data_IF_225466104346
#
_entry.id   IF_225466104346
#
_cell.length_a   1.000
_cell.length_b   1.000
_cell.length_c   1.000
_cell.angle_alpha   90.00
_cell.angle_beta   90.00
_cell.angle_gamma   90.00
#
_symmetry.space_group_name_H-M   'P 1'
#
loop_
_entity.id
_entity.type
_entity.pdbx_description
1 polymer ?
#
# COMPACT_ATOMS: atom_id res chain seq x y z
N UNK A 1 9.62 15.64 14.05
CA UNK A 1 9.93 15.16 15.62
C UNK A 1 9.28 14.06 15.72
N UNK A 2 9.71 13.33 16.03
CA UNK A 2 9.44 11.82 16.18
C UNK A 2 8.43 11.77 17.90
N UNK A 3 6.83 10.97 17.45
CA UNK A 3 6.29 11.14 18.49
C UNK A 3 6.53 9.96 18.45
N UNK A 4 7.63 9.35 19.89
CA UNK A 4 7.84 8.23 20.81
C UNK A 4 6.26 8.22 21.40
N UNK A 5 5.34 7.65 20.60
CA UNK A 5 4.37 7.03 22.09
C UNK A 5 4.98 6.16 22.74
N UNK A 6 5.24 6.45 23.86
CA UNK A 6 5.54 5.60 25.24
C UNK A 6 4.31 4.63 25.76
N UNK A 7 4.19 3.78 24.89
CA UNK A 7 2.91 2.56 24.85
C UNK A 7 3.89 1.85 26.11
N UNK A 8 3.47 1.48 27.17
CA UNK A 8 3.84 0.47 28.16
C UNK A 8 3.78 -0.72 27.32
N UNK A 9 4.97 -1.75 27.05
CA UNK A 9 4.72 -3.28 26.23
C UNK A 9 3.83 -3.80 28.03
N UNK A 10 3.43 -4.83 27.88
CA UNK A 10 2.52 -5.78 28.91
C UNK A 10 3.80 -6.69 28.95
N UNK A 11 3.75 -6.74 30.42
CA UNK A 11 4.63 -8.06 30.76
C UNK A 11 4.55 -9.39 30.32
N UNK A 12 5.57 -9.90 29.87
CA UNK A 12 5.13 -11.11 29.11
C UNK A 12 4.69 -12.33 30.05
N UNK A 13 4.54 -12.06 31.39
CA UNK A 13 3.69 -13.03 32.35
C UNK A 13 2.21 -12.56 32.49
N UNK A 14 1.82 -11.26 31.65
CA UNK A 14 0.19 -11.05 31.59
C UNK A 14 -0.46 -12.35 30.40
N UNK A 15 -1.23 -13.21 31.45
CA UNK A 15 -2.03 -13.74 30.28
C UNK A 15 -2.89 -13.26 29.08
N UNK A 16 -2.61 -14.03 27.72
CA UNK A 16 -3.95 -13.11 26.90
C UNK A 16 -5.03 -13.59 27.41
N UNK A 17 -6.13 -12.93 26.87
CA UNK A 17 -6.94 -13.16 27.61
C UNK A 17 -8.69 -13.80 26.71
N UNK A 18 -7.98 -13.84 25.18
CA UNK A 18 -8.78 -14.99 24.67
C UNK A 18 -8.01 -16.23 23.74
N UNK A 19 -6.71 -16.12 23.72
CA UNK A 19 -5.77 -16.64 23.06
C UNK A 19 -5.22 -17.61 24.26
N UNK A 20 -5.16 -18.71 23.62
CA UNK A 20 -4.14 -19.45 24.96
C UNK A 20 -2.48 -18.76 25.21
N UNK A 21 -2.19 -18.37 24.36
CA UNK A 21 -0.91 -17.99 24.60
C UNK A 21 -0.49 -17.22 23.17
N UNK A 22 1.00 -16.46 23.23
CA UNK A 22 0.54 -15.75 22.28
C UNK A 22 1.94 -16.09 21.23
N UNK A 23 1.27 -17.25 20.79
CA UNK A 23 1.80 -17.88 19.13
C UNK A 23 0.88 -18.02 18.34
N UNK A 24 1.55 -18.16 17.06
CA UNK A 24 1.00 -18.47 15.81
C UNK A 24 -0.16 -19.93 15.78
N UNK A 25 0.72 -20.81 16.67
CA UNK A 25 -0.89 -21.95 17.02
C UNK A 25 -1.81 -21.82 17.79
N UNK A 26 -2.05 -21.00 18.41
CA UNK A 26 -3.01 -20.50 19.37
C UNK A 26 -3.71 -19.79 18.26
N UNK A 27 -3.14 -18.81 17.55
CA UNK A 27 -4.06 -18.04 16.29
C UNK A 27 -4.93 -18.65 15.42
N UNK A 28 -4.16 -20.13 14.96
CA UNK A 28 -4.46 -21.45 13.91
C UNK A 28 -5.77 -21.55 14.64
N UNK A 29 -5.15 -22.11 16.06
CA UNK A 29 -6.57 -22.74 16.80
C UNK A 29 -7.80 -22.35 17.38
N UNK A 30 -7.52 -21.10 17.25
CA UNK A 30 -8.41 -19.99 17.43
C UNK A 30 -9.01 -19.70 16.20
N UNK A 31 -8.93 -20.08 14.99
CA UNK A 31 -9.49 -19.68 13.35
C UNK A 31 -10.10 -20.76 13.38
N UNK A 32 -9.15 -22.42 13.84
CA UNK A 32 -9.97 -23.51 13.58
C UNK A 32 -11.40 -23.67 14.58
N UNK A 33 -11.41 -23.12 15.78
CA UNK A 33 -12.32 -22.86 16.44
C UNK A 33 -13.85 -22.74 15.79
N UNK A 34 -13.70 -21.91 15.08
CA UNK A 34 -15.26 -21.52 14.14
C UNK A 34 -15.52 -20.16 14.55
N UNK A 35 -15.06 -19.59 15.45
CA UNK A 35 -15.37 -18.67 16.31
C UNK A 35 -14.63 -17.13 15.52
N UNK A 36 -13.78 -17.80 14.45
CA UNK A 36 -13.35 -16.20 13.19
C UNK A 36 -13.95 -16.27 12.17
N UNK A 37 -14.69 -15.48 11.94
CA UNK A 37 -15.64 -15.26 10.63
C UNK A 37 -14.90 -14.16 9.46
N UNK A 38 -14.87 -12.95 10.82
CA UNK A 38 -14.28 -12.01 9.59
C UNK A 38 -12.83 -10.81 10.19
N UNK A 39 -12.15 -11.97 9.40
CA UNK A 39 -10.19 -11.70 9.04
C UNK A 39 -10.28 -9.76 8.53
N UNK A 40 -9.82 -9.00 9.17
CA UNK A 40 -9.36 -7.58 8.70
C UNK A 40 -7.97 -8.12 8.73
N UNK A 41 -7.32 -7.69 7.36
CA UNK A 41 -5.97 -7.70 6.77
C UNK A 41 -5.65 -6.25 6.85
N UNK A 42 -4.41 -5.77 6.94
CA UNK A 42 -4.01 -4.50 6.63
C UNK A 42 -2.65 -4.64 6.15
N UNK A 43 -2.36 -3.99 4.72
CA UNK A 43 -0.99 -4.34 4.21
C UNK A 43 -0.39 -3.23 3.97
N UNK A 44 1.44 -3.04 3.55
CA UNK A 44 1.78 -2.18 3.22
C UNK A 44 2.79 -3.07 2.33
N UNK A 45 3.87 -2.28 2.07
CA UNK A 45 5.29 -2.48 1.00
C UNK A 45 5.67 -3.81 1.44
N UNK A 46 5.65 -4.38 2.37
CA UNK A 46 6.61 -5.04 2.94
C UNK A 46 6.20 -6.58 2.84
N UNK A 47 5.20 -6.89 2.01
CA UNK A 47 4.49 -7.71 1.55
C UNK A 47 4.75 -8.59 0.01
N UNK A 48 5.01 -6.73 -0.65
CA UNK A 48 5.59 -6.54 -1.80
C UNK A 48 6.82 -7.13 -2.03
N UNK A 49 8.03 -7.33 -1.54
CA UNK A 49 9.56 -7.27 -1.40
C UNK A 49 10.22 -8.54 -1.99
N UNK A 50 9.26 -9.63 -1.93
CA UNK A 50 10.21 -11.17 -2.18
C UNK A 50 9.18 -10.73 -3.79
N UNK A 51 7.94 -9.97 -4.37
CA UNK A 51 7.86 -10.17 -5.79
C UNK A 51 9.02 -9.13 -6.32
N UNK A 52 9.91 -8.50 -5.90
CA UNK A 52 11.05 -7.60 -6.70
C UNK A 52 10.68 -6.58 -6.79
N UNK A 53 9.45 -6.50 -6.01
CA UNK A 53 9.37 -4.34 -5.86
C UNK A 53 10.00 -3.77 -5.06
N UNK A 54 10.57 -2.99 -5.17
CA UNK A 54 11.63 -1.75 -4.19
C UNK A 54 10.91 -1.06 -3.52
N UNK A 55 10.43 -1.58 -1.98
CA UNK A 55 10.42 -0.31 -1.22
C UNK A 55 10.91 0.63 -1.90
N UNK A 56 9.78 1.76 -0.95
CA UNK A 56 10.11 3.25 -1.15
C UNK A 56 11.24 3.29 -0.44
N UNK A 57 11.96 3.21 0.66
CA UNK A 57 12.98 3.62 1.57
C UNK A 57 14.28 3.07 2.25
N UNK A 58 14.08 2.33 0.94
CA UNK A 58 15.55 0.85 1.51
C UNK A 58 17.02 1.36 0.64
N UNK A 59 17.41 1.73 1.58
CA UNK A 59 19.15 2.14 0.88
C UNK A 59 19.47 1.25 -0.03
N UNK A 60 20.22 1.77 -1.04
CA UNK A 60 20.66 1.04 -2.24
C UNK A 60 19.78 0.23 -3.67
N UNK A 61 18.66 -0.14 -2.67
CA UNK A 61 17.67 -1.18 -3.74
C UNK A 61 16.27 -0.18 -3.80
N UNK A 62 16.15 1.13 -2.94
CA UNK A 62 14.75 1.41 -3.00
C UNK A 62 14.49 2.45 -3.66
N UNK A 63 13.10 2.81 -4.06
CA UNK A 63 12.73 3.05 -4.91
C UNK A 63 13.33 4.83 -5.37
N UNK A 64 13.22 5.37 -4.13
CA UNK A 64 14.06 6.78 -3.98
C UNK A 64 15.74 6.63 -4.32
N UNK A 65 16.68 5.83 -4.41
CA UNK A 65 18.01 5.96 -4.53
C UNK A 65 17.71 5.73 -6.05
N UNK A 66 17.17 5.36 -6.85
CA UNK A 66 16.94 5.42 -7.91
C UNK A 66 16.77 7.00 -9.24
N UNK A 67 16.05 7.78 -7.92
CA UNK A 67 15.12 8.68 -8.46
C UNK A 67 16.57 10.29 -8.34
N UNK A 68 17.41 9.49 -7.55
CA UNK A 68 18.58 11.16 -7.89
C UNK A 68 18.92 11.14 -9.03
N UNK A 69 18.90 10.60 -10.28
CA UNK A 69 18.83 11.29 -11.72
C UNK A 69 18.02 11.92 -12.14
N UNK A 70 16.89 12.04 -11.62
CA UNK A 70 15.59 13.38 -12.01
C UNK A 70 15.63 14.44 -11.30
N UNK A 71 16.53 14.98 -10.70
CA UNK A 71 17.06 16.14 -9.32
C UNK A 71 15.89 16.40 -9.13
N UNK A 72 15.51 15.43 -7.89
CA UNK A 72 13.89 16.35 -7.00
C UNK A 72 14.91 16.72 -5.70
N UNK A 73 13.67 17.70 -5.48
CA UNK A 73 14.17 18.22 -3.93
C UNK A 73 14.33 17.11 -2.92
N UNK A 74 13.51 16.37 -2.68
CA UNK A 74 13.50 15.37 -2.32
C UNK A 74 12.84 14.31 -2.53
N UNK A 75 13.53 12.58 -2.49
CA UNK A 75 12.65 11.82 -3.24
C UNK A 75 11.34 11.22 -3.21
N UNK A 76 10.70 12.11 -1.75
CA UNK A 76 8.61 11.42 -1.99
C UNK A 76 8.02 12.78 -2.54
N UNK A 77 8.76 13.83 -3.69
CA UNK A 77 8.60 14.70 -4.09
C UNK A 77 7.30 14.26 -5.35
N UNK A 78 8.17 13.71 -6.31
CA UNK A 78 7.48 12.74 -7.35
C UNK A 78 6.14 12.39 -7.09
N UNK A 79 5.99 12.02 -5.72
CA UNK A 79 4.43 11.55 -5.61
C UNK A 79 3.85 12.51 -4.68
N UNK A 80 4.29 13.83 -4.67
CA UNK A 80 3.54 15.15 -4.23
C UNK A 80 3.07 16.13 -4.85
N UNK A 81 1.75 15.98 -4.98
CA UNK A 81 0.98 16.68 -5.24
C UNK A 81 1.12 17.89 -6.31
N UNK A 82 1.56 18.88 -5.12
CA UNK A 82 2.08 20.59 -6.06
C UNK A 82 3.34 20.67 -6.91
N UNK A 83 4.02 19.36 -6.46
CA UNK A 83 5.06 18.92 -7.09
C UNK A 83 4.86 18.83 -8.51
N UNK A 84 3.68 17.63 -8.79
CA UNK A 84 3.54 17.02 -9.76
C UNK A 84 2.60 18.12 -10.90
N UNK A 85 1.92 18.98 -10.10
CA UNK A 85 1.35 20.25 -10.81
C UNK A 85 2.17 20.88 -11.27
N UNK A 86 3.60 21.29 -10.67
CA UNK A 86 4.56 22.02 -11.22
C UNK A 86 5.18 21.33 -12.36
N UNK A 87 5.68 19.73 -12.35
CA UNK A 87 6.68 19.36 -13.11
C UNK A 87 6.56 18.10 -13.12
N UNK A 88 5.43 17.32 -13.78
CA UNK A 88 4.50 16.24 -13.78
C UNK A 88 5.69 14.62 -14.52
N UNK A 89 6.60 15.59 -14.78
CA UNK A 89 7.89 14.80 -16.27
C UNK A 89 8.54 13.54 -15.21
N UNK A 90 8.71 13.98 -13.77
CA UNK A 90 9.62 12.92 -13.31
C UNK A 90 8.61 11.82 -12.80
N UNK A 91 7.30 12.20 -12.76
CA UNK A 91 6.91 10.62 -12.47
C UNK A 91 6.16 10.02 -13.49
N UNK A 92 6.05 10.49 -14.95
CA UNK A 92 5.75 9.40 -16.12
C UNK A 92 7.16 8.93 -16.06
N UNK A 93 7.79 9.70 -16.33
CA UNK A 93 9.41 8.91 -16.20
C UNK A 93 9.48 7.38 -15.29
N UNK A 94 9.07 7.82 -13.91
CA UNK A 94 9.22 6.95 -13.11
C UNK A 94 7.85 5.85 -13.20
N UNK A 95 6.20 5.81 -13.65
CA UNK A 95 5.39 4.68 -14.20
C UNK A 95 5.80 4.08 -14.82
N UNK A 96 6.20 4.52 -15.83
CA UNK A 96 7.26 3.38 -16.78
C UNK A 96 7.25 2.15 -16.31
N UNK A 97 8.38 2.30 -14.99
CA UNK A 97 8.77 1.71 -14.38
C UNK A 97 7.83 0.64 -13.40
N UNK A 98 6.76 1.32 -12.91
CA UNK A 98 5.63 1.36 -12.05
C UNK A 98 4.61 0.57 -12.05
N UNK A 99 4.65 0.67 -13.66
CA UNK A 99 3.09 -0.01 -14.17
C UNK A 99 3.09 -1.72 -13.97
N UNK A 100 1.47 -1.85 -13.61
CA UNK A 100 1.48 -3.55 -13.70
C UNK A 100 1.76 -4.55 -14.74
N UNK A 101 2.08 -5.30 -14.51
CA UNK A 101 2.42 -6.58 -15.13
C UNK A 101 3.84 -7.02 -14.87
N UNK A 102 4.46 -6.66 -14.70
CA UNK A 102 6.65 -6.61 -14.46
C UNK A 102 6.45 -7.62 -13.13
N UNK A 103 5.70 -7.75 -12.08
CA UNK A 103 5.43 -8.30 -10.46
C UNK A 103 4.23 -9.39 -10.32
N UNK A 104 4.83 -10.69 -10.15
CA UNK A 104 3.97 -11.37 -8.86
C UNK A 104 3.53 -11.39 -8.35
N UNK A 105 2.30 -11.84 -7.58
CA UNK A 105 2.01 -11.91 -6.46
C UNK A 105 2.84 -12.68 -5.16
N UNK A 106 2.69 -12.26 -4.42
CA UNK A 106 4.11 -13.25 -3.00
C UNK A 106 3.12 -14.44 -2.52
N UNK A 107 3.30 -15.12 -1.74
CA UNK A 107 2.95 -15.79 -0.80
C UNK A 107 2.23 -15.34 0.15
N UNK A 108 2.62 -14.57 0.38
CA UNK A 108 1.55 -13.14 1.72
C UNK A 108 -0.05 -13.00 0.84
N UNK A 109 0.26 -12.11 -0.58
CA UNK A 109 -0.74 -11.98 -0.87
C UNK A 109 -1.61 -13.20 -1.90
N UNK A 110 -1.48 -14.08 -1.90
CA UNK A 110 -2.19 -15.73 -1.94
C UNK A 110 -2.62 -15.80 -0.90
N UNK A 111 -2.36 -15.99 0.19
CA UNK A 111 -2.69 -16.62 1.52
C UNK A 111 -3.95 -15.26 1.69
N UNK A 112 -4.08 -14.24 2.05
CA UNK A 112 -5.16 -13.19 1.81
C UNK A 112 -6.04 -13.64 0.79
N UNK A 113 -5.44 -14.51 -0.71
CA UNK A 113 -6.74 -14.25 -1.70
C UNK A 113 -7.26 -16.33 -1.24
N UNK A 114 -6.70 -16.51 -0.21
CA UNK A 114 -6.83 -18.24 0.35
C UNK A 114 -8.23 -17.68 1.37
N UNK A 115 -7.64 -16.62 2.36
CA UNK A 115 -9.17 -16.81 3.15
C UNK A 115 -10.15 -16.23 2.63
N UNK A 116 -10.10 -15.37 1.79
CA UNK A 116 -11.61 -14.83 0.81
C UNK A 116 -11.97 -16.13 0.03
N UNK A 117 -11.08 -17.23 -0.29
CA UNK A 117 -11.91 -18.29 -1.12
C UNK A 117 -12.77 -19.53 0.26
N UNK A 118 -11.87 -19.37 1.30
CA UNK A 118 -12.10 -19.87 2.80
C UNK A 118 -13.91 -19.01 3.65
N UNK A 119 -14.10 -17.64 2.79
CA UNK A 119 -15.13 -17.05 3.36
C UNK A 119 -14.92 -16.56 4.77
N UNK A 120 -13.49 -15.90 4.88
CA UNK A 120 -12.72 -16.15 6.14
C UNK A 120 -12.41 -14.43 6.39
N UNK A 121 -12.24 -13.72 4.95
CA UNK A 121 -12.02 -12.56 4.77
C UNK A 121 -12.91 -11.21 4.85
N UNK A 122 -12.98 -10.71 5.68
CA UNK A 122 -14.02 -9.50 5.86
C UNK A 122 -13.57 -7.92 4.93
N UNK A 123 -12.33 -7.62 5.01
CA UNK A 123 -12.04 -6.47 4.16
C UNK A 123 -10.26 -6.77 4.25
N UNK A 124 -9.95 -6.35 3.50
CA UNK A 124 -8.30 -6.29 2.92
C UNK A 124 -7.89 -4.63 3.16
N UNK A 125 -7.77 -4.00 3.30
CA UNK A 125 -6.72 -3.20 3.30
C UNK A 125 -5.06 -2.85 3.10
N UNK A 126 -5.12 -2.23 1.98
CA UNK A 126 -3.84 -2.48 1.86
C UNK A 126 -3.45 -0.74 1.13
N UNK A 127 -1.94 -0.13 1.50
CA UNK A 127 -1.48 1.32 1.26
C UNK A 127 -0.38 0.64 -0.06
N UNK A 128 -0.58 -0.90 -0.52
CA UNK A 128 0.43 -0.72 -1.40
C UNK A 128 -0.94 0.06 -2.93
N UNK A 129 0.39 0.07 -4.16
CA UNK A 129 -0.35 0.27 -5.48
C UNK A 129 -0.20 -0.25 -6.87
N UNK A 130 0.64 -1.28 -6.67
CA UNK A 130 1.03 -2.81 -7.24
C UNK A 130 0.08 -3.67 -8.02
N UNK A 131 -1.32 -3.44 -7.26
CA UNK A 131 -2.38 -4.05 -7.91
C UNK A 131 -2.01 -5.56 -7.65
N UNK A 132 -1.06 -6.10 -6.75
CA UNK A 132 -1.01 -7.34 -6.42
C UNK A 132 -1.69 -8.34 -5.97
N UNK A 133 -2.82 -7.73 -4.95
CA UNK A 133 -3.74 -8.43 -4.17
C UNK A 133 -4.64 -9.09 -4.98
N UNK A 134 -5.25 -7.72 -6.20
CA UNK A 134 -6.12 -8.19 -7.23
C UNK A 134 -5.38 -9.38 -7.93
N UNK A 135 -4.07 -9.79 -8.64
CA UNK A 135 -3.42 -10.15 -9.37
C UNK A 135 -3.41 -11.84 -8.92
N UNK A 136 -3.91 -11.74 -7.25
CA UNK A 136 -3.90 -12.83 -6.23
C UNK A 136 -4.76 -13.37 -6.51
N UNK A 137 -6.17 -12.71 -6.98
CA UNK A 137 -7.90 -12.71 -7.10
C UNK A 137 -7.91 -12.97 -5.56
N UNK A 138 -7.88 -12.12 -5.03
CA UNK A 138 -8.51 -11.26 -3.78
C UNK A 138 -9.70 -10.75 -4.52
N UNK A 139 -11.20 -10.68 -3.94
CA UNK A 139 -12.29 -10.27 -4.66
C UNK A 139 -12.19 -8.87 -4.82
N UNK A 140 -12.53 -7.86 -5.49
CA UNK A 140 -12.51 -6.17 -5.40
C UNK A 140 -13.24 -5.81 -4.48
N UNK A 141 -14.93 -6.53 -4.04
CA UNK A 141 -15.18 -5.81 -3.46
C UNK A 141 -14.97 -5.94 -1.81
N UNK A 142 -13.68 -6.70 -1.09
CA UNK A 142 -12.95 -7.03 -0.40
C UNK A 142 -11.29 -6.23 0.01
N UNK A 143 -11.45 -5.27 -1.06
CA UNK A 143 -9.88 -4.53 -1.16
C UNK A 143 -10.48 -2.96 -0.81
N UNK A 144 -10.08 -2.32 0.20
CA UNK A 144 -9.52 -1.25 -0.16
C UNK A 144 -8.13 -0.84 -0.18
N UNK A 145 -8.39 0.08 -1.64
CA UNK A 145 -6.59 0.33 -1.63
C UNK A 145 -6.77 1.95 -1.26
N UNK A 146 -5.93 1.76 -0.06
CA UNK A 146 -5.87 3.41 0.96
C UNK A 146 -5.31 4.08 0.06
N UNK A 147 -4.22 3.71 -0.69
CA UNK A 147 -3.21 4.78 -1.16
C UNK A 147 -3.78 4.88 -3.06
N UNK A 148 -5.01 4.12 -3.05
CA UNK A 148 -5.45 4.35 -4.54
C UNK A 148 -4.56 3.13 -5.20
N UNK A 149 -4.59 3.03 -7.10
CA UNK A 149 -3.80 2.53 -7.65
C UNK A 149 -3.60 2.42 -8.72
N UNK A 150 -2.86 1.69 -10.07
CA UNK A 150 -3.10 2.34 -11.27
C UNK A 150 -3.54 1.66 -11.66
N UNK A 151 -4.90 0.73 -11.59
CA UNK A 151 -6.29 0.09 -12.09
C UNK A 151 -6.87 1.47 -13.06
N UNK A 152 -7.00 2.42 -12.46
CA UNK A 152 -8.23 4.06 -13.19
C UNK A 152 -7.21 4.74 -12.93
N UNK A 153 -7.50 6.02 -14.14
CA UNK A 153 -7.24 7.51 -13.92
C UNK A 153 -7.95 8.54 -14.18
N UNK A 154 -7.79 9.63 -13.65
CA UNK A 154 -8.54 10.80 -13.80
C UNK A 154 -7.81 11.73 -13.50
N UNK A 155 -8.60 13.36 -14.47
CA UNK A 155 -7.87 14.43 -14.35
C UNK A 155 -7.78 15.14 -12.96
N UNK A 156 -7.18 15.53 -12.61
CA UNK A 156 -6.15 16.01 -11.31
C UNK A 156 -7.26 17.01 -10.88
N UNK A 157 -7.56 18.07 -11.89
CA UNK A 157 -8.71 18.92 -11.69
C UNK A 157 -10.42 18.54 -11.71
N UNK A 158 -10.91 18.35 -12.71
CA UNK A 158 -12.15 17.76 -12.91
C UNK A 158 -12.62 16.26 -12.80
N UNK A 159 -11.31 15.54 -11.59
CA UNK A 159 -12.21 13.88 -12.09
C UNK A 159 -12.80 13.29 -13.16
N UNK A 160 -12.68 13.79 -14.21
CA UNK A 160 -13.20 12.69 -15.20
C UNK A 160 -11.99 11.99 -15.78
N UNK A 161 -12.88 10.56 -15.83
CA UNK A 161 -11.85 9.46 -16.24
C UNK A 161 -11.42 9.62 -17.22
N UNK A 162 -9.89 9.16 -17.01
CA UNK A 162 -9.48 9.44 -18.71
C UNK A 162 -9.20 7.71 -19.52
N UNK A 163 -9.13 6.90 -20.27
CA UNK A 163 -9.38 6.53 -20.58
C UNK A 163 -7.56 4.99 -20.89
N UNK A 164 -7.76 4.29 -20.17
CA UNK A 164 -6.70 2.94 -19.67
C UNK A 164 -5.71 3.11 -21.03
N UNK A 165 -5.73 2.57 -22.23
CA UNK A 165 -5.40 2.24 -23.07
C UNK A 165 -4.47 4.09 -23.33
N UNK A 166 -5.12 5.12 -23.06
CA UNK A 166 -4.64 6.31 -23.97
C UNK A 166 -3.44 5.99 -22.86
N UNK A 167 -3.81 5.99 -20.93
CA UNK A 167 -3.14 6.95 -20.14
C UNK A 167 -1.92 5.71 -20.12
N UNK A 168 -1.93 4.57 -20.91
CA UNK A 168 -0.27 3.42 -21.10
C UNK A 168 0.02 4.08 -22.34
N UNK A 169 -0.35 4.70 -23.13
CA UNK A 169 0.38 5.42 -24.35
C UNK A 169 1.10 6.47 -24.18
N UNK A 170 0.53 7.35 -23.04
CA UNK A 170 1.54 8.46 -22.39
C UNK A 170 2.58 7.81 -21.56
N UNK A 171 1.80 7.32 -20.51
CA UNK A 171 3.39 6.42 -19.86
C UNK A 171 4.29 5.77 -20.60
N UNK A 172 4.55 5.32 -21.28
CA UNK A 172 5.08 4.74 -22.04
C UNK A 172 5.85 5.21 -23.12
N UNK A 173 5.17 6.44 -23.73
CA UNK A 173 6.33 8.03 -24.27
C UNK A 173 6.92 8.59 -22.84
N UNK A 174 6.70 8.22 -21.50
CA UNK A 174 6.50 9.56 -20.44
C UNK A 174 6.50 10.23 -20.85
N UNK A 175 5.26 10.99 -21.09
CA UNK A 175 4.29 11.87 -21.74
C UNK A 175 3.75 12.41 -20.85
N UNK A 176 2.94 13.42 -19.61
CA UNK A 176 1.89 14.03 -19.28
C UNK A 176 0.51 13.96 -20.02
N UNK A 177 -0.26 13.08 -20.03
CA UNK A 177 -1.62 13.33 -20.35
C UNK A 177 -2.31 14.72 -19.71
N UNK A 178 -3.12 15.45 -20.69
CA UNK A 178 -4.02 16.50 -20.53
C UNK A 178 -5.69 16.15 -20.75
N UNK A 179 -6.18 16.86 -19.46
CA UNK A 179 -7.84 16.55 -19.66
C UNK A 179 -8.36 16.51 -21.14
N UNK A 180 -8.72 16.04 -21.54
CA UNK A 180 -9.90 16.05 -23.08
C UNK A 180 -11.17 16.85 -22.84
N UNK A 181 -11.97 17.03 -21.69
CA UNK A 181 -12.90 17.71 -21.42
C UNK A 181 -12.88 19.43 -21.48
N UNK A 182 -13.50 19.66 -22.67
CA UNK A 182 -13.59 21.01 -22.93
C UNK A 182 -13.45 22.02 -22.12
N UNK A 183 -12.72 23.38 -22.19
CA UNK A 183 -12.65 23.90 -20.44
C UNK A 183 -11.72 23.76 -19.56
N UNK A 184 -11.08 22.47 -19.17
CA UNK A 184 -10.47 22.13 -18.40
C UNK A 184 -9.22 21.71 -18.64
N UNK A 185 -8.39 21.06 -19.77
CA UNK A 185 -7.31 21.36 -19.99
C UNK A 185 -6.00 20.52 -18.92
N UNK A 186 -6.28 20.50 -17.58
CA UNK A 186 -5.77 19.80 -16.36
C UNK A 186 -5.45 18.64 -16.47
N UNK A 187 -3.63 18.55 -15.86
CA UNK A 187 -3.63 17.44 -16.24
C UNK A 187 -3.91 15.99 -15.30
N UNK A 188 -3.56 14.43 -16.32
CA UNK A 188 -4.25 13.54 -15.99
C UNK A 188 -3.11 12.56 -14.80
N UNK A 189 -3.57 12.06 -14.08
CA UNK A 189 -2.87 10.35 -13.61
C UNK A 189 -3.33 9.47 -12.90
N UNK A 190 -3.00 8.40 -13.03
CA UNK A 190 -3.51 7.34 -12.50
C UNK A 190 -4.17 7.77 -10.56
N UNK A 191 -4.96 6.95 -10.29
CA UNK A 191 -5.62 7.33 -9.23
C UNK A 191 -5.10 6.19 -7.86
N UNK A 192 -3.71 6.86 -7.70
CA UNK A 192 -2.83 7.03 -6.90
C UNK A 192 -2.65 8.43 -5.96
N UNK A 193 -3.01 8.34 -5.24
CA UNK A 193 -2.72 9.30 -3.84
C UNK A 193 -1.64 9.70 -3.55
N UNK A 194 -1.08 10.91 -3.97
CA UNK A 194 -0.19 11.56 -3.83
C UNK A 194 -0.34 12.81 -2.38
N UNK A 195 0.84 12.88 -1.84
CA UNK A 195 1.12 13.73 -0.40
C UNK A 195 0.09 15.11 -1.06
N UNK A 196 -0.08 14.84 -0.33
CA UNK A 196 -1.11 16.28 0.02
C UNK A 196 -3.54 16.14 -0.38
N UNK A 197 -3.01 14.91 -1.27
CA UNK A 197 -4.52 14.10 -1.42
C UNK A 197 -5.43 13.54 -0.64
N UNK A 198 -6.63 13.70 -0.91
CA UNK A 198 -7.24 12.95 0.23
C UNK A 198 -7.41 11.58 -0.11
N UNK A 199 -7.45 10.60 0.96
CA UNK A 199 -7.91 9.02 0.42
C UNK A 199 -9.19 8.72 -0.04
N UNK A 200 -9.16 7.73 -0.64
CA UNK A 200 -10.46 7.48 -1.49
C UNK A 200 -11.49 7.43 -0.39
N UNK A 201 -12.76 7.83 -0.89
CA UNK A 201 -13.82 7.35 -0.19
C UNK A 201 -14.20 6.48 0.24
N UNK A 202 -14.02 4.89 -0.52
CA UNK A 202 -13.79 3.65 -0.02
C UNK A 202 -13.24 3.62 1.14
N UNK A 203 -12.01 4.26 1.61
CA UNK A 203 -11.16 3.82 2.79
C UNK A 203 -11.91 4.51 3.87
N UNK A 204 -12.83 6.33 3.83
CA UNK A 204 -13.48 6.65 4.91
C UNK A 204 -14.80 6.09 5.36
N UNK A 205 -15.62 5.24 3.93
CA UNK A 205 -16.63 4.34 4.40
C UNK A 205 -16.15 2.86 5.11
N UNK A 206 -15.42 2.45 4.61
CA UNK A 206 -14.90 1.13 5.12
C UNK A 206 -14.34 1.42 6.76
N UNK A 207 -14.13 2.32 7.26
CA UNK A 207 -12.88 2.59 8.45
C UNK A 207 -13.23 2.31 9.39
N UNK A 208 -14.81 1.82 9.95
CA UNK A 208 -15.47 1.33 10.89
C UNK A 208 -15.35 -0.40 10.93
N UNK A 209 -15.05 -0.42 9.74
CA UNK A 209 -15.08 -2.35 9.44
C UNK A 209 -14.00 -3.03 10.73
N UNK A 210 -12.64 -2.58 10.83
CA UNK A 210 -12.02 -3.04 11.70
C UNK A 210 -12.42 -3.30 13.32
N UNK A 211 -13.49 -2.58 13.92
CA UNK A 211 -14.35 -2.63 15.25
C UNK A 211 -15.11 -3.97 14.83
N UNK A 212 -15.59 -4.15 13.65
CA UNK A 212 -16.37 -6.10 13.62
C UNK A 212 -15.55 -6.60 13.47
N UNK A 213 -14.18 -6.63 13.40
CA UNK A 213 -13.10 -7.97 13.34
C UNK A 213 -12.79 -9.07 14.08
N UNK A 214 -12.57 -10.13 14.10
CA UNK A 214 -12.71 -11.71 15.29
C UNK A 214 -11.63 -11.66 15.54
N UNK A 215 -10.73 -11.29 14.30
CA UNK A 215 -9.23 -11.33 14.30
C UNK A 215 -8.39 -10.52 13.21
N UNK A 216 -7.22 -9.48 13.70
CA UNK A 216 -7.28 -8.55 12.72
C UNK A 216 -5.31 -9.01 12.37
N UNK A 217 -5.18 -9.60 11.45
CA UNK A 217 -3.88 -9.29 10.40
C UNK A 217 -3.44 -8.51 10.16
N UNK A 218 -1.49 -7.54 9.95
CA UNK A 218 -1.14 -6.89 9.91
C UNK A 218 0.29 -7.27 9.18
N UNK A 219 0.28 -6.68 8.50
CA UNK A 219 1.40 -7.59 7.38
C UNK A 219 2.47 -6.19 6.55
N UNK A 220 3.48 -6.59 6.85
CA UNK A 220 4.76 -5.73 6.09
C UNK A 220 4.65 -3.92 6.05
N UNK A 221 3.98 -3.57 7.19
CA UNK A 221 3.88 -2.01 7.19
C UNK A 221 4.34 -1.75 8.54
N UNK A 222 4.83 -0.10 8.26
CA UNK A 222 5.70 0.62 9.45
C UNK A 222 4.41 1.40 10.28
N UNK A 223 3.29 1.20 9.76
CA UNK A 223 1.88 1.92 10.43
C UNK A 223 2.62 3.50 11.01
N UNK A 224 3.14 4.24 9.92
CA UNK A 224 3.55 5.47 10.26
C UNK A 224 2.99 6.68 8.97
N UNK A 225 2.18 6.56 8.65
CA UNK A 225 1.43 6.55 7.26
C UNK A 225 0.14 7.31 8.30
N UNK A 226 -0.60 7.79 8.50
CA UNK A 226 -2.32 8.95 8.55
C UNK A 226 -2.76 9.00 7.77
N UNK A 227 -4.06 8.56 7.43
CA UNK A 227 -5.09 8.05 8.43
C UNK A 227 -4.39 6.03 8.90
N UNK A 228 -4.22 5.25 7.87
CA UNK A 228 -3.89 4.07 7.51
C UNK A 228 -3.28 3.76 9.52
N UNK A 229 -2.45 4.36 9.70
CA UNK A 229 -1.65 3.99 11.00
C UNK A 229 -2.59 3.71 12.43
N UNK A 230 -3.77 4.71 12.03
CA UNK A 230 -4.98 4.18 12.84
C UNK A 230 -5.76 3.10 13.51
N UNK A 231 -5.84 2.17 11.86
CA UNK A 231 -6.65 0.80 11.67
C UNK A 231 -7.02 0.01 12.49
N UNK A 232 -5.44 -0.08 13.11
CA UNK A 232 -5.58 -1.13 13.99
C UNK A 232 -5.74 -1.16 15.19
N UNK A 233 -6.21 0.64 15.87
CA UNK A 233 -6.36 1.24 16.69
C UNK A 233 -7.93 0.52 17.29
N UNK A 234 -8.62 0.46 16.32
CA UNK A 234 -10.22 0.58 15.90
C UNK A 234 -10.91 -0.86 16.54
N UNK A 235 -9.87 -1.83 16.71
CA UNK A 235 -9.91 -3.16 16.67
C UNK A 235 -10.54 -3.05 18.41
N UNK A 236 -11.52 -3.82 18.51
CA UNK A 236 -12.31 -3.51 19.75
C UNK A 236 -11.34 -4.61 21.05
N UNK A 237 -11.09 -4.55 22.47
CA UNK A 237 -10.58 -4.86 23.36
C UNK A 237 -11.09 -6.36 23.08
N UNK A 238 -9.99 -7.42 23.52
CA UNK A 238 -10.04 -8.73 23.31
C UNK A 238 -9.97 -9.57 22.18
N UNK A 239 -10.06 -8.23 20.75
CA UNK A 239 -9.76 -9.31 19.93
C UNK A 239 -8.50 -9.25 19.06
N UNK A 240 -7.46 -10.48 19.31
CA UNK A 240 -6.57 -11.04 18.66
C UNK A 240 -5.61 -10.29 17.55
N UNK A 241 -4.73 -9.54 17.72
CA UNK A 241 -4.08 -8.71 16.24
C UNK A 241 -2.59 -9.53 16.32
N UNK A 242 -2.20 -9.35 14.88
CA UNK A 242 -1.49 -10.15 14.76
C UNK A 242 -0.29 -9.96 13.59
N UNK A 243 0.65 -9.25 14.29
CA UNK A 243 2.08 -8.39 13.15
C UNK A 243 2.36 -9.70 13.13
N UNK A 244 3.11 -9.47 11.29
CA UNK A 244 4.14 -10.32 10.24
C UNK A 244 4.70 -9.18 9.76
N UNK A 245 5.98 -8.86 10.21
CA UNK A 245 6.44 -7.94 10.06
C UNK A 245 8.28 -8.07 10.50
N UNK A 246 9.57 -7.14 9.92
CA UNK A 246 10.56 -7.47 10.41
C UNK A 246 10.82 -6.84 11.79
N UNK A 247 10.18 -5.74 12.20
CA UNK A 247 10.18 -4.84 13.36
C UNK A 247 9.13 -4.79 13.67
N UNK A 248 8.54 -4.24 15.47
CA UNK A 248 7.56 -4.10 15.75
C UNK A 248 7.24 -2.76 15.35
N UNK A 249 5.89 -2.43 15.27
CA UNK A 249 5.40 -0.99 14.96
C UNK A 249 3.85 -0.83 15.78
N UNK A 250 3.54 0.47 15.42
CA UNK A 250 2.72 1.29 16.37
C UNK A 250 2.60 0.43 17.74
N UNK A 251 1.05 0.40 18.23
CA UNK A 251 1.45 0.10 19.44
C UNK A 251 0.94 -1.78 20.03
N UNK A 252 1.88 -2.35 18.82
CA UNK A 252 1.98 -3.85 18.59
C UNK A 252 2.45 -4.18 20.02
N UNK A 253 2.31 -5.01 20.78
CA UNK A 253 2.70 -5.85 22.26
C UNK A 253 2.40 -4.92 23.34
N UNK A 254 0.94 -3.77 23.25
CA UNK A 254 0.64 -2.97 24.23
C UNK A 254 -0.70 -4.12 24.68
N UNK A 255 -1.49 -5.16 24.01
CA UNK A 255 -2.81 -5.59 24.16
C UNK A 255 -2.59 -7.15 24.25
N UNK A 256 -3.07 -7.61 25.48
CA UNK A 256 -2.85 -9.11 25.91
C UNK A 256 -2.50 -10.40 24.97
N UNK A 257 -3.82 -10.06 24.15
CA UNK A 257 -3.83 -10.80 22.76
C UNK A 257 -2.67 -10.67 21.49
N UNK A 258 -2.00 -9.65 21.68
CA UNK A 258 -1.03 -8.66 20.47
C UNK A 258 -0.47 -10.32 20.34
N UNK A 259 -0.08 -10.60 18.90
CA UNK A 259 1.05 -12.07 18.45
C UNK A 259 2.04 -11.11 17.70
N UNK A 260 2.99 -11.25 17.69
CA UNK A 260 4.10 -10.56 17.03
C UNK A 260 5.15 -11.54 16.56
N UNK A 261 4.78 -11.88 15.22
CA UNK A 261 5.94 -12.50 14.19
C UNK A 261 7.04 -11.32 13.57
N UNK A 262 8.45 -11.71 14.52
CA UNK A 262 9.34 -10.97 13.89
C UNK A 262 10.21 -11.32 12.79
N UNK A 263 10.10 -11.01 11.43
CA UNK A 263 10.36 -11.44 10.36
C UNK A 263 10.26 -11.42 8.93
N UNK A 264 10.42 -12.41 7.83
CA UNK A 264 10.09 -11.83 6.45
C UNK A 264 8.31 -12.37 6.59
N UNK A 265 7.59 -11.57 6.05
CA UNK A 265 5.89 -11.90 5.91
C UNK A 265 5.62 -13.48 5.18
N UNK A 266 6.47 -14.11 4.20
CA UNK A 266 6.23 -14.77 3.76
C UNK A 266 6.50 -16.18 4.16
N UNK A 267 7.57 -15.88 5.64
CA UNK A 267 7.87 -17.29 6.29
C UNK A 267 6.67 -17.39 7.44
N UNK A 268 6.02 -16.14 8.08
CA UNK A 268 5.70 -15.77 8.70
C UNK A 268 4.12 -16.32 8.62
N UNK A 269 3.81 -15.94 7.06
CA UNK A 269 2.27 -16.21 6.85
C UNK A 269 2.69 -17.96 6.24
N UNK A 270 3.76 -18.55 5.57
CA UNK A 270 4.10 -20.13 6.08
C UNK A 270 3.76 -20.91 7.32
N UNK A 271 4.65 -20.41 8.34
CA UNK A 271 4.04 -20.65 9.49
C UNK A 271 2.86 -20.86 9.93
N UNK A 272 1.83 -19.68 10.10
CA UNK A 272 0.60 -19.88 10.22
C UNK A 272 0.15 -20.86 9.19
N UNK A 273 -0.08 -21.03 7.93
CA UNK A 273 -0.15 -21.66 7.38
C UNK A 273 -0.18 -23.65 7.37
N UNK A 274 1.20 -23.43 8.27
CA UNK A 274 1.73 -24.87 8.69
C UNK A 274 0.88 -25.31 9.88
N UNK A 275 0.49 -24.32 10.84
CA UNK A 275 -0.49 -24.61 12.03
C UNK A 275 -2.19 -24.67 11.62
N UNK A 276 -2.51 -23.93 10.56
CA UNK A 276 -3.67 -24.34 10.12
C UNK A 276 -4.29 -25.33 9.53
N UNK A 277 -3.17 -26.23 9.07
CA UNK A 277 -2.54 -27.26 7.95
C UNK A 277 -3.34 -26.94 6.31
N UNK A 278 -2.91 -25.75 6.12
CA UNK A 278 -3.28 -25.47 4.45
C UNK A 278 -1.66 -25.07 3.85
N UNK A 279 -0.84 -25.21 4.43
CA UNK A 279 0.82 -25.46 3.46
C UNK A 279 0.41 -25.75 2.35
N UNK A 280 0.10 -27.13 1.94
CA UNK A 280 0.20 -27.39 0.65
C UNK A 280 -0.92 -26.77 -0.96
N UNK A 281 -1.96 -26.24 0.10
CA UNK A 281 -2.87 -26.12 -0.71
C UNK A 281 -2.33 -24.46 -1.16
N UNK A 282 -1.64 -23.57 -0.17
CA UNK A 282 -1.96 -22.56 -0.32
C UNK A 282 -0.26 -22.62 -1.55
N UNK A 283 0.65 -23.42 -1.19
CA UNK A 283 1.69 -23.36 -1.95
C UNK A 283 1.18 -23.68 -3.19
N UNK A 284 0.49 -24.80 -3.26
CA UNK A 284 -0.38 -25.11 -4.75
C UNK A 284 -0.75 -23.86 -5.21
N UNK A 285 -1.72 -23.34 -5.24
CA UNK A 285 -2.41 -22.25 -4.98
C UNK A 285 -1.20 -21.05 -5.50
N UNK A 286 -0.61 -20.65 -5.03
CA UNK A 286 0.28 -19.46 -5.05
C UNK A 286 1.29 -20.35 -6.51
N UNK A 287 2.14 -21.23 -6.67
CA UNK A 287 2.39 -21.70 -7.77
C UNK A 287 1.69 -22.09 -8.93
N UNK A 288 0.43 -22.22 -9.04
CA UNK A 288 -0.55 -21.87 -9.90
C UNK A 288 -1.06 -20.79 -10.66
N UNK A 289 -0.65 -19.88 -9.86
CA UNK A 289 -0.45 -18.31 -9.85
C UNK A 289 0.47 -17.61 -11.09
N UNK A 290 1.55 -17.59 -10.35
CA UNK A 290 2.85 -17.11 -10.31
C UNK A 290 3.64 -17.79 -11.62
N UNK A 291 3.02 -19.51 -11.58
CA UNK A 291 4.51 -20.15 -12.52
C UNK A 291 5.57 -20.71 -11.11
N UNK A 292 5.64 -22.22 -11.79
CA UNK A 292 6.93 -23.05 -11.02
C UNK A 292 8.42 -22.03 -11.15
N UNK A 293 8.66 -21.36 -11.78
CA UNK A 293 10.09 -20.64 -11.74
C UNK A 293 9.72 -19.57 -10.88
N UNK A 294 8.77 -18.64 -11.25
CA UNK A 294 9.19 -17.39 -10.45
C UNK A 294 8.82 -17.97 -8.94
N UNK A 295 7.60 -18.75 -8.60
CA UNK A 295 8.12 -19.06 -7.18
C UNK A 295 9.17 -19.69 -6.61
N UNK A 296 10.18 -20.54 -7.47
CA UNK A 296 11.44 -20.98 -7.29
C UNK A 296 12.29 -19.80 -6.80
N UNK A 297 12.20 -18.45 -7.38
CA UNK A 297 12.98 -17.28 -7.64
C UNK A 297 12.78 -16.67 -6.26
N UNK A 298 11.23 -16.28 -5.93
CA UNK A 298 10.71 -15.70 -4.77
C UNK A 298 11.56 -16.51 -3.60
N UNK A 299 11.46 -17.56 -3.72
CA UNK A 299 11.58 -18.53 -2.21
C UNK A 299 13.27 -18.40 -2.32
N UNK A 300 14.20 -18.34 -3.31
CA UNK A 300 15.49 -18.26 -3.54
C UNK A 300 15.90 -17.00 -2.70
N UNK A 301 15.09 -15.53 -3.04
CA UNK A 301 15.49 -14.52 -2.83
C UNK A 301 15.06 -14.29 -1.53
N UNK A 302 13.90 -15.41 -0.85
CA UNK A 302 13.71 -15.07 0.66
C UNK A 302 14.78 -15.76 1.83
N UNK A 303 15.71 -16.95 0.95
CA UNK A 303 16.83 -17.64 1.79
C UNK A 303 18.28 -17.21 1.71
N UNK A 304 18.45 -15.97 0.83
CA UNK A 304 19.24 -14.76 0.35
C UNK A 304 19.51 -13.70 2.26
N UNK A 305 20.83 -13.73 2.88
CA UNK A 305 20.93 -12.81 3.85
C UNK A 305 20.63 -11.24 3.04
N UNK A 306 20.46 -10.91 3.86
CA UNK A 306 19.83 -9.00 2.83
C UNK A 306 21.06 -8.39 2.35
N UNK A 307 22.40 -8.54 2.61
CA UNK A 307 23.44 -8.10 2.06
C UNK A 307 23.55 -8.97 0.86
N UNK A 308 23.52 -10.43 0.69
CA UNK A 308 24.00 -10.76 -0.73
C UNK A 308 22.78 -10.70 -1.85
N UNK A 309 21.35 -10.75 -1.42
CA UNK A 309 20.42 -10.09 -2.08
C UNK A 309 20.65 -8.90 -2.53
N UNK A 310 21.38 -7.17 -2.10
CA UNK A 310 21.50 -6.22 -2.25
C UNK A 310 22.82 -6.34 -3.10
N UNK A 311 23.54 -7.14 -3.11
CA UNK A 311 24.47 -7.25 -4.36
C UNK A 311 23.63 -7.74 -5.51
N UNK A 312 23.36 -8.97 -5.40
CA UNK A 312 22.39 -9.43 -6.44
C UNK A 312 21.65 -8.26 -7.11
N UNK A 313 20.79 -7.39 -6.31
CA UNK A 313 20.06 -6.59 -7.20
C UNK A 313 20.93 -5.25 -7.56
N UNK A 314 21.79 -4.88 -7.11
CA UNK A 314 22.64 -4.21 -7.54
C UNK A 314 23.61 -5.03 -8.61
N UNK A 315 23.89 -5.82 -8.89
CA UNK A 315 24.22 -6.42 -10.39
C UNK A 315 22.88 -6.51 -11.49
N UNK A 316 21.52 -6.91 -10.81
CA UNK A 316 20.44 -6.76 -11.82
C UNK A 316 20.41 -5.16 -12.27
N UNK A 317 20.28 -4.27 -11.17
CA UNK A 317 20.53 -2.10 -11.73
C UNK A 317 21.18 -2.14 -12.32
N UNK A 318 22.70 -2.68 -12.57
CA UNK A 318 24.01 -2.38 -13.55
C UNK A 318 23.45 -3.41 -14.63
N UNK A 319 23.09 -4.30 -14.32
CA UNK A 319 22.23 -4.84 -16.16
C UNK A 319 21.12 -4.20 -16.86
N UNK A 320 20.48 -3.44 -15.72
CA UNK A 320 19.46 -2.79 -16.32
C UNK A 320 19.97 -1.36 -17.20
N UNK A 321 21.05 -0.78 -16.15
CA UNK A 321 21.69 0.45 -16.92
C UNK A 321 22.48 0.03 -18.08
N UNK A 322 22.97 -1.06 -18.38
CA UNK A 322 23.95 -1.10 -19.35
C UNK A 322 22.87 -1.68 -20.72
N UNK A 323 21.91 -1.88 -20.49
CA UNK A 323 20.74 -2.54 -21.31
C UNK A 323 20.08 -1.03 -22.07
N UNK A 324 20.23 0.20 -21.03
CA UNK A 324 19.78 1.50 -21.34
C UNK A 324 21.18 2.19 -22.23
N UNK A 325 22.22 1.77 -22.16
CA UNK A 325 23.36 2.23 -23.02
C UNK A 325 23.15 1.49 -24.59
N UNK A 326 22.49 0.74 -25.07
CA UNK A 326 22.16 0.38 -26.16
C UNK A 326 21.14 0.34 -27.04
N UNK A 327 20.67 1.72 -27.61
CA UNK A 327 19.78 1.84 -28.45
C UNK A 327 20.28 3.07 -29.59
N UNK A 328 20.01 2.82 -30.85
CA UNK A 328 20.44 2.67 -31.91
C UNK A 328 20.50 4.56 -32.19
N UNK A 329 22.35 4.61 -32.57
CA UNK A 329 22.74 5.83 -32.81
C UNK A 329 22.64 5.86 -34.87
N UNK A 330 21.83 6.65 -35.00
CA UNK A 330 22.68 7.38 -36.53
C UNK A 330 21.26 8.82 -36.94
N UNK A 331 21.85 9.45 -37.92
CA UNK A 331 22.82 9.40 -38.95
C UNK A 331 23.26 11.11 -38.87
N UNK A 332 25.12 11.42 -39.17
CA UNK A 332 25.58 12.03 -40.18
C UNK A 332 24.55 13.89 -39.85
N UNK A 333 25.76 14.79 -39.54
CA UNK A 333 25.61 16.31 -39.97
C UNK A 333 27.03 16.74 -40.73
N UNK A 334 27.30 16.58 -41.62
CA UNK A 334 28.40 17.04 -41.74
C UNK A 334 27.95 18.90 -42.36
N UNK A 335 28.60 20.05 -41.92
CA UNK A 335 28.89 21.32 -42.74
C UNK A 335 30.32 21.82 -41.92
N UNK A 336 31.16 21.46 -42.03
CA UNK A 336 32.22 22.65 -42.99
C UNK A 336 32.32 23.86 -42.51
N UNK A 337 33.85 23.34 -42.24
CA UNK A 337 35.27 24.19 -42.13
C UNK A 337 35.04 25.79 -42.62
N UNK A 338 35.52 27.13 -41.99
CA UNK A 338 36.58 27.96 -42.79
C UNK A 338 37.25 28.44 -41.53
N UNK A 339 38.60 27.76 -41.72
CA UNK A 339 39.87 28.65 -41.41
C UNK A 339 40.10 29.70 -40.88
N UNK A 340 41.27 29.77 -39.67
CA UNK A 340 42.28 30.29 -40.33
C UNK A 340 43.18 31.67 -39.09
N UNK A 341 44.39 30.79 -38.14
CA UNK A 341 45.43 31.57 -37.79
C UNK A 341 45.67 32.02 -36.73
N UNK A 342 46.83 30.95 -35.94
CA UNK A 342 47.92 30.79 -35.66
C UNK A 342 48.39 32.36 -34.60
N UNK A 343 49.18 31.06 -33.42
CA UNK A 343 50.37 31.58 -32.79
C UNK A 343 50.13 32.54 -31.60
N UNK A 344 50.33 32.10 -30.44
CA UNK A 344 51.60 31.02 -29.79
C UNK A 344 51.91 31.69 -28.39
N UNK A 345 52.09 30.49 -27.15
CA UNK A 345 53.29 30.58 -26.25
C UNK A 345 52.69 31.95 -25.46
N UNK A 346 52.29 31.52 -23.95
CA UNK A 346 52.91 31.55 -22.96
C UNK A 346 52.58 31.15 -21.36
N UNK A 347 53.24 30.05 -20.79
CA UNK A 347 52.66 29.35 -19.51
C UNK A 347 52.88 30.41 -18.26
N UNK A 348 52.75 30.55 -17.20
CA UNK A 348 52.62 30.28 -16.09
C UNK A 348 51.34 30.22 -14.84
N UNK A 349 52.11 29.40 -14.07
CA UNK A 349 51.71 29.36 -12.46
C UNK A 349 51.93 30.09 -11.79
N UNK A 350 50.89 30.20 -10.71
CA UNK A 350 51.37 31.38 -9.47
C UNK A 350 50.06 30.22 -8.52
N UNK A 351 51.37 29.85 -7.83
CA UNK A 351 50.89 29.32 -6.59
C UNK A 351 50.50 30.33 -4.94
N UNK A 352 49.57 29.85 -4.35
CA UNK A 352 49.67 30.38 -2.99
C UNK A 352 49.89 31.12 -1.88
N UNK A 353 50.32 31.87 -1.10
CA UNK A 353 51.07 32.17 0.26
C UNK A 353 49.95 33.55 0.98
N UNK A 354 49.78 32.31 2.17
CA UNK A 354 49.04 33.28 3.24
C UNK A 354 50.27 34.43 3.75
N UNK A 355 49.43 35.35 4.50
CA UNK A 355 50.25 36.18 5.24
C UNK A 355 49.19 36.83 6.40
N UNK A 356 49.39 36.35 7.77
CA UNK A 356 49.13 36.33 8.96
C UNK A 356 49.16 37.97 9.93
N UNK A 357 48.43 38.27 10.81
CA UNK A 357 48.93 39.13 11.57
C UNK A 357 47.57 39.77 12.26
N UNK A 358 47.33 39.51 13.81
CA UNK A 358 46.25 39.88 14.25
C UNK A 358 47.15 41.74 15.32
N UNK A 359 46.34 41.48 16.03
CA UNK A 359 45.94 42.02 17.44
C UNK A 359 45.04 43.00 17.80
N UNK A 360 44.22 42.53 19.03
CA UNK A 360 43.36 43.18 19.94
C UNK A 360 42.27 43.35 19.76
N UNK A 361 41.42 43.38 20.91
CA UNK A 361 39.83 44.00 21.30
C UNK A 361 38.97 42.80 22.11
N UNK A 362 39.09 43.35 23.23
CA UNK A 362 38.36 42.98 24.16
C UNK A 362 36.58 42.58 24.05
N UNK A 363 35.74 42.25 24.60
CA UNK A 363 34.55 41.91 25.36
C UNK A 363 33.18 42.06 24.37
N UNK A 364 32.90 40.93 25.09
CA UNK A 364 30.87 40.62 25.22
C UNK A 364 29.82 40.09 24.02
N UNK A 365 29.20 38.85 24.34
CA UNK A 365 28.76 38.23 23.61
C UNK A 365 27.39 39.04 23.90
N UNK A 366 26.17 38.84 22.74
CA UNK A 366 25.26 38.22 21.98
C UNK A 366 24.96 37.22 21.46
N UNK A 367 23.87 36.65 21.94
CA UNK A 367 22.37 37.03 22.47
C UNK A 367 21.33 36.40 20.97
N UNK A 368 20.83 35.48 21.67
CA UNK A 368 19.67 34.55 20.38
C UNK A 368 18.65 35.32 20.32
N UNK A 369 18.11 35.65 19.23
CA UNK A 369 16.64 35.78 18.55
C UNK A 369 15.66 35.29 19.13
N UNK A 370 14.28 35.67 19.95
CA UNK A 370 13.13 34.91 20.37
C UNK A 370 12.56 35.54 19.39
N UNK A 371 11.62 34.53 19.14
CA UNK A 371 9.49 34.50 18.61
C UNK A 371 9.33 34.92 19.06
N UNK A 372 7.99 36.06 18.74
CA UNK A 372 6.91 37.17 19.78
C UNK A 372 6.00 35.51 19.76
N UNK A 373 5.41 36.09 21.17
CA UNK A 373 4.19 35.35 21.81
C UNK A 373 3.35 36.11 21.76
N UNK A 374 1.67 36.02 21.38
CA UNK A 374 0.85 36.27 21.96
C UNK A 374 0.34 37.49 23.02
N UNK A 375 -0.54 38.33 21.97
CA UNK A 375 -1.43 39.44 22.70
C UNK A 375 -2.60 39.41 22.78
N UNK A 376 -2.71 39.37 24.76
CA UNK A 376 -4.26 39.30 25.06
C UNK A 376 -4.59 40.59 25.37
N UNK A 377 -6.00 40.91 25.36
CA UNK A 377 -6.73 41.87 26.24
C UNK A 377 -8.07 41.43 26.80
N UNK A 378 -8.49 41.89 28.04
CA UNK A 378 -9.27 41.85 29.20
C UNK A 378 -10.40 41.96 29.26
N UNK A 379 -11.19 41.54 30.75
CA UNK A 379 -12.18 42.17 31.37
C UNK A 379 -13.67 41.47 31.95
N UNK A 380 -13.02 41.70 33.12
CA UNK A 380 -13.90 40.64 34.54
C UNK A 380 -15.58 41.54 34.71
N UNK A 381 -16.74 40.84 35.44
CA UNK A 381 -17.72 41.60 35.76
C UNK A 381 -18.11 40.13 36.09
N UNK A 382 -18.55 40.72 37.26
CA UNK A 382 -19.57 39.39 38.18
C UNK A 382 -20.45 39.44 38.39
N UNK A 383 -21.35 37.95 39.60
CA UNK A 383 -22.47 37.81 39.39
C UNK A 383 -23.69 37.25 39.49
N UNK A 384 -24.08 36.24 39.88
CA UNK A 384 -25.67 36.08 39.97
C UNK A 384 -25.68 34.31 40.33
N UNK A 385 -25.91 34.13 41.29
CA UNK A 385 -26.48 32.69 41.92
C UNK A 385 -27.83 32.62 41.97
N UNK A 386 -28.94 31.02 41.44
CA UNK A 386 -30.23 31.02 40.92
C UNK A 386 -31.13 30.94 41.93
N UNK A 387 -32.47 31.04 41.39
CA UNK A 387 -33.00 29.90 42.03
C UNK A 387 -34.09 28.97 40.16
N UNK A 388 -34.50 27.57 41.25
CA UNK A 388 -35.20 27.50 42.27
C UNK A 388 -36.37 26.97 41.61
N UNK A 389 -37.19 25.44 41.39
CA UNK A 389 -38.15 25.08 41.17
C UNK A 389 -38.96 24.33 39.54
N UNK A 390 -39.39 23.44 39.24
CA UNK A 390 -40.14 22.68 40.17
C UNK A 390 -41.26 21.66 39.55
N UNK A 391 -41.58 20.61 39.71
CA UNK A 391 -42.80 19.69 38.68
C UNK A 391 -42.55 19.00 37.90
N UNK A 392 -42.45 17.18 38.25
CA UNK A 392 -42.97 16.82 38.51
C UNK A 392 -43.89 16.35 37.45
N UNK A 393 -43.26 14.83 36.77
CA UNK A 393 -44.11 13.75 36.85
C UNK A 393 -45.35 13.45 35.65
N UNK A 394 -45.24 12.59 34.44
CA UNK A 394 -46.16 11.69 34.95
C UNK A 394 -45.97 10.57 33.62
N UNK A 395 -45.84 9.43 34.23
CA UNK A 395 -45.84 8.10 33.42
C UNK A 395 -47.81 7.76 32.72
N UNK A 396 -47.32 7.12 31.93
CA UNK A 396 -48.51 6.71 31.82
C UNK A 396 -48.36 6.00 30.37
N UNK A 397 -47.99 4.43 29.77
CA UNK A 397 -48.42 2.82 29.85
C UNK A 397 -49.35 2.94 28.60
N UNK A 398 -49.33 2.27 27.97
CA UNK A 398 -50.01 0.98 27.08
C UNK A 398 -51.48 1.26 26.20
N UNK A 399 -51.29 0.95 24.89
CA UNK A 399 -51.99 -0.24 24.97
C UNK A 399 -52.33 0.15 23.14
N UNK A 400 -52.42 -0.95 22.35
CA UNK A 400 -52.74 -1.68 21.39
C UNK A 400 -53.36 -1.32 20.16
N UNK A 401 -53.06 -1.91 18.91
CA UNK A 401 -53.53 -1.23 17.59
C UNK A 401 -55.33 -2.04 17.29
N UNK A 402 -55.52 -2.19 16.08
CA UNK A 402 -55.05 -2.42 14.92
C UNK A 402 -55.78 -1.84 13.57
N UNK A 403 -54.85 -1.71 12.49
CA UNK A 403 -55.44 -2.08 11.05
C UNK A 403 -55.84 -1.26 10.18
N UNK A 404 -55.15 -1.34 9.09
CA UNK A 404 -56.01 -0.91 7.40
C UNK A 404 -54.20 -0.75 6.53
N UNK A 405 -54.04 -1.55 5.93
CA UNK A 405 -54.42 -1.70 4.42
C UNK A 405 -54.33 -0.72 3.53
N UNK A 406 -53.36 -0.30 2.77
CA UNK A 406 -53.23 -0.25 1.52
C UNK A 406 -52.30 -1.39 0.65
N UNK A 407 -52.89 -2.02 -0.39
CA UNK A 407 -52.07 -2.63 -1.47
C UNK A 407 -51.92 -1.84 -2.58
N UNK A 408 -50.95 -1.87 -3.36
CA UNK A 408 -50.80 -1.61 -5.23
C UNK A 408 -49.57 -2.95 -5.27
N UNK A 409 -50.02 -4.14 -5.53
CA UNK A 409 -50.31 -4.45 -7.11
C UNK A 409 -49.09 -3.88 -7.99
N UNK A 410 -47.96 -4.67 -8.44
CA UNK A 410 -47.35 -5.65 -9.20
C UNK A 410 -47.48 -5.35 -10.65
N UNK A 411 -46.46 -4.96 -11.08
CA UNK A 411 -46.27 -4.88 -12.50
C UNK A 411 -44.98 -6.32 -12.43
N UNK A 412 -44.97 -7.52 -12.74
CA UNK A 412 -43.92 -8.40 -13.70
C UNK A 412 -43.65 -8.06 -15.06
N UNK A 413 -42.89 -7.76 -15.32
CA UNK A 413 -42.72 -7.97 -16.72
C UNK A 413 -41.51 -9.32 -16.81
N UNK A 414 -42.13 -10.65 -17.00
CA UNK A 414 -41.56 -11.47 -17.63
C UNK A 414 -41.16 -11.78 -19.16
N UNK A 415 -39.71 -11.98 -19.32
CA UNK A 415 -39.37 -12.97 -20.55
C UNK A 415 -38.95 -13.80 -20.45
N UNK A 416 -39.84 -15.41 -20.48
CA UNK A 416 -39.56 -17.07 -20.38
C UNK A 416 -39.20 -17.05 -22.36
N UNK A 417 -37.83 -17.19 -22.08
CA UNK A 417 -37.34 -18.07 -23.20
C UNK A 417 -37.40 -19.69 -23.04
N UNK A 418 -38.33 -20.04 -23.58
CA UNK A 418 -38.59 -21.80 -23.67
C UNK A 418 -36.80 -22.42 -23.63
N UNK A 419 -36.62 -23.93 -23.62
CA UNK A 419 -36.13 -24.73 -23.77
C UNK A 419 -36.95 -25.51 -24.87
N UNK A 420 -36.22 -25.54 -25.74
CA UNK A 420 -36.71 -27.18 -26.92
C UNK A 420 -35.65 -28.06 -26.71
N UNK A 421 -36.15 -29.29 -26.29
CA UNK A 421 -35.69 -30.81 -26.44
C UNK A 421 -35.44 -31.24 -27.42
N UNK A 422 -34.59 -31.42 -28.14
CA UNK A 422 -34.01 -32.48 -28.59
C UNK A 422 -33.16 -33.49 -27.97
N UNK A 423 -33.29 -34.86 -28.12
CA UNK A 423 -32.67 -36.41 -27.28
C UNK A 423 -32.26 -36.94 -28.22
N UNK A 424 -31.39 -37.01 -28.29
CA UNK A 424 -30.56 -38.57 -28.87
C UNK A 424 -29.48 -39.30 -28.04
N UNK A 425 -29.97 -40.60 -27.11
CA UNK A 425 -28.76 -41.30 -26.96
C UNK A 425 -28.24 -42.12 -28.10
N UNK A 426 -26.88 -42.45 -27.65
CA UNK A 426 -26.44 -43.96 -28.12
C UNK A 426 -25.47 -44.14 -27.04
N UNK A 427 -25.62 -45.09 -26.39
CA UNK A 427 -25.14 -45.72 -25.03
C UNK A 427 -23.96 -46.93 -25.83
N UNK A 428 -23.39 -47.70 -24.82
CA UNK A 428 -22.06 -48.07 -25.67
C UNK A 428 -21.71 -49.73 -26.02
N UNK A 429 -20.88 -49.98 -27.36
CA UNK A 429 -20.06 -51.06 -27.32
C UNK A 429 -18.78 -51.44 -26.43
N UNK A 430 -19.18 -52.66 -25.91
CA UNK A 430 -17.91 -53.77 -25.65
C UNK A 430 -17.39 -54.59 -26.15
N UNK A 431 -15.59 -54.60 -26.18
CA UNK A 431 -15.26 -56.34 -26.75
C UNK A 431 -14.06 -55.37 -27.51
N UNK A 432 -12.89 -56.30 -27.00
CA UNK A 432 -12.15 -57.28 -26.51
C UNK A 432 -11.02 -57.68 -27.65
N UNK A 433 -10.27 -57.97 -27.94
CA UNK A 433 -9.43 -58.08 -28.82
C UNK A 433 -7.89 -57.70 -28.73
N UNK A 434 -6.87 -58.64 -27.72
CA UNK A 434 -5.55 -59.55 -28.21
C UNK A 434 -4.93 -58.79 -28.94
N UNK A 435 -3.89 -59.07 -29.04
CA UNK A 435 -2.84 -59.69 -29.54
C UNK A 435 -1.58 -58.71 -30.80
N UNK A 436 -0.45 -58.68 -29.63
CA UNK A 436 0.42 -58.74 -30.28
C UNK A 436 1.24 -57.71 -31.87
N UNK A 437 1.88 -56.92 -31.61
CA UNK A 437 3.89 -57.13 -31.73
C UNK A 437 4.50 -55.85 -31.34
#
# INVERSE_FOLDING_TARGET
>A
MGQQSSHELIDDDTPPQTLEDRSLAAVAKYIKDGRVRRIVVLTGAGISTAAGIPDFRSPGTGLYNNLARLSLPHPEAVFDIDFFVENPQPFYVLAKELYPGNFSPTISHVFISLLAKRNLLRKLFTQNIDCLERAAGVPDDHIVEAHGSFATQRCVQCKTPFPDKEMREHVARGEPPHCAREGCGGLVKPDIVFFGEQLPAAFFENRSVPATADLMLVLGTSLTVHPFAGLPLIAMEGVPRVLFNLQRVGDFGTRADDVLYLGDCDSGVRKLADELGWREELESLWESIVGEEEARRQRSSAQMPLARARDEIEEITEEMEDKLKLGPSGPDRQAQDTDADQRGQDEEEITINMDNNGDGGEANAPGTPALPAAGAAPGRGEDGAPPGGGGSVARGTEAEGPGAKAACQTDTVSQTHSLERENERAEPGVAGNSGAR
#
